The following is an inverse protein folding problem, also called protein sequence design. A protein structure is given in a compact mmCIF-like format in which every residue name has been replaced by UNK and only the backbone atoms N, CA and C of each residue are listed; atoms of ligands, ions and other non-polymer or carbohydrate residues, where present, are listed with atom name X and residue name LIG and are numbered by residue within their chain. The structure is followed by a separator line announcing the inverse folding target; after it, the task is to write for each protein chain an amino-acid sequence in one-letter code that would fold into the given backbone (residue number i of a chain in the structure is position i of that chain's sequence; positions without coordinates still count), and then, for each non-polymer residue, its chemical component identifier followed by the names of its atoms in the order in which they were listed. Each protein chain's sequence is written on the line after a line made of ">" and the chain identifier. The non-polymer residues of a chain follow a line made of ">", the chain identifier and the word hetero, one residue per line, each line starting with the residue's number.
data_IF_288324503327
#
_entry.id   IF_288324503327
#
_cell.length_a   1.000
_cell.length_b   1.000
_cell.length_c   1.000
_cell.angle_alpha   90.00
_cell.angle_beta   90.00
_cell.angle_gamma   90.00
#
_symmetry.space_group_name_H-M   'P 1'
#
loop_
_entity.id
_entity.type
_entity.pdbx_description
1 polymer ?
#
# COMPACT_ATOMS: atom_id res chain seq x y z
N UNK A 1 12.31 -1.00 19.80
CA UNK A 1 12.93 -1.34 18.86
C UNK A 1 12.24 -0.50 17.73
N UNK A 2 13.10 0.41 16.74
CA UNK A 2 12.46 0.92 15.60
C UNK A 2 10.98 0.76 14.88
N UNK A 3 10.70 1.49 15.16
CA UNK A 3 9.16 1.83 14.33
C UNK A 3 9.16 1.15 12.52
N UNK A 4 10.05 0.83 12.16
CA UNK A 4 10.05 0.26 11.07
C UNK A 4 11.96 -0.41 11.13
N UNK A 5 11.79 -1.45 10.39
CA UNK A 5 13.08 -2.14 10.25
C UNK A 5 13.52 -0.78 9.13
N UNK A 6 15.33 -0.39 9.55
CA UNK A 6 16.00 0.75 9.15
C UNK A 6 15.95 0.25 7.66
N UNK A 7 15.90 -1.04 7.18
CA UNK A 7 15.52 -1.68 5.59
C UNK A 7 14.28 -1.34 4.87
N UNK A 8 13.53 -1.42 5.45
CA UNK A 8 12.14 -1.17 5.17
C UNK A 8 11.77 0.61 4.95
N UNK A 9 12.45 1.73 5.85
CA UNK A 9 12.55 2.80 5.32
C UNK A 9 13.94 3.04 3.85
N UNK A 10 14.79 2.52 4.14
CA UNK A 10 15.84 2.50 3.32
C UNK A 10 15.16 2.50 1.72
N UNK A 11 14.49 0.86 1.90
CA UNK A 11 13.75 0.71 0.58
C UNK A 11 13.24 1.98 -0.05
N UNK A 12 11.81 1.98 1.07
CA UNK A 12 11.34 3.26 0.26
C UNK A 12 11.57 4.36 -0.12
N UNK A 13 12.72 4.54 0.37
CA UNK A 13 13.08 6.06 0.42
C UNK A 13 13.86 5.47 -0.92
N UNK A 14 14.70 4.91 -1.02
CA UNK A 14 15.06 4.55 -2.29
C UNK A 14 14.70 4.57 -3.76
N UNK A 15 13.02 4.34 -3.40
CA UNK A 15 12.04 3.59 -4.15
C UNK A 15 11.82 5.24 -4.87
N UNK A 16 11.50 5.94 -3.51
CA UNK A 16 11.26 7.51 -3.78
C UNK A 16 12.03 8.34 -4.89
N UNK A 17 13.77 7.92 -4.62
CA UNK A 17 14.47 8.77 -5.06
C UNK A 17 14.89 8.43 -6.12
N UNK A 18 14.46 6.69 -7.02
CA UNK A 18 14.22 6.45 -7.97
C UNK A 18 13.16 6.86 -8.90
N UNK A 19 12.62 7.37 -8.16
CA UNK A 19 10.94 7.98 -9.06
C UNK A 19 12.11 8.81 -8.97
N UNK A 20 12.22 10.20 -8.45
CA UNK A 20 12.68 11.58 -8.65
C UNK A 20 13.76 11.59 -9.50
N UNK A 21 14.55 10.42 -9.67
CA UNK A 21 15.85 10.63 -10.83
C UNK A 21 15.14 10.27 -12.65
N UNK A 22 13.81 10.00 -12.15
CA UNK A 22 13.33 9.67 -13.61
C UNK A 22 12.00 10.97 -13.69
N UNK A 23 11.80 11.73 -12.96
CA UNK A 23 10.90 12.91 -13.57
C UNK A 23 11.47 14.33 -13.29
N UNK A 24 10.63 15.16 -14.25
CA UNK A 24 11.15 16.50 -14.81
C UNK A 24 10.86 17.36 -13.36
N UNK A 25 12.08 18.12 -12.96
CA UNK A 25 11.34 18.81 -11.36
C UNK A 25 10.79 19.85 -11.94
N UNK A 26 10.61 20.17 -13.26
CA UNK A 26 10.12 21.62 -13.57
C UNK A 26 9.02 21.02 -14.16
N UNK A 27 8.38 20.08 -13.78
CA UNK A 27 6.96 19.31 -14.13
C UNK A 27 6.37 19.29 -12.80
N UNK A 28 7.06 19.55 -11.48
CA UNK A 28 6.48 18.96 -10.19
C UNK A 28 6.39 20.62 -9.98
N UNK A 29 4.67 20.30 -10.19
CA UNK A 29 4.22 22.07 -9.37
C UNK A 29 2.98 21.17 -8.80
N UNK A 30 2.50 22.32 -7.31
CA UNK A 30 1.31 21.81 -7.41
C UNK A 30 0.74 23.33 -7.74
N UNK A 31 -0.41 23.26 -9.32
CA UNK A 31 -0.34 24.27 -10.20
C UNK A 31 -1.81 24.78 -9.06
N UNK A 32 -1.87 25.75 -8.98
CA UNK A 32 -3.35 26.23 -8.43
C UNK A 32 -4.53 26.36 -9.09
N UNK A 33 -4.50 25.53 -9.80
CA UNK A 33 -5.73 24.83 -10.66
C UNK A 33 -5.99 23.40 -10.45
N UNK A 34 -5.16 22.88 -9.40
CA UNK A 34 -5.43 21.44 -8.91
C UNK A 34 -6.92 21.52 -7.97
N UNK A 35 -7.80 20.81 -8.70
CA UNK A 35 -9.33 20.85 -9.03
C UNK A 35 -9.33 20.34 -7.13
N UNK A 36 -9.36 20.79 -6.02
CA UNK A 36 -8.78 20.46 -4.78
C UNK A 36 -9.45 19.72 -4.58
N UNK A 37 -11.06 19.60 -5.29
CA UNK A 37 -12.04 18.91 -4.88
C UNK A 37 -11.58 16.88 -5.23
N UNK A 38 -11.51 17.08 -6.77
CA UNK A 38 -10.56 15.61 -7.09
C UNK A 38 -9.73 15.12 -6.15
N UNK A 39 -8.83 16.12 -6.47
CA UNK A 39 -7.37 15.87 -5.49
C UNK A 39 -7.86 15.17 -4.08
N UNK A 40 -8.60 15.79 -3.10
CA UNK A 40 -9.17 15.65 -2.00
C UNK A 40 -9.85 14.26 -1.56
N UNK A 41 -11.06 14.25 -3.00
CA UNK A 41 -11.79 12.94 -2.86
C UNK A 41 -10.60 11.37 -3.43
N UNK A 42 -9.70 11.66 -3.93
CA UNK A 42 -8.16 10.78 -4.58
C UNK A 42 -8.06 10.59 -3.41
N UNK A 43 -7.40 11.30 -2.09
CA UNK A 43 -6.56 11.00 -1.20
C UNK A 43 -7.42 10.48 -0.06
N UNK A 44 -8.60 10.64 0.33
CA UNK A 44 -9.94 10.26 0.88
C UNK A 44 -9.67 8.56 0.40
N UNK A 45 -10.27 8.46 -0.91
CA UNK A 45 -10.00 7.00 -1.45
C UNK A 45 -8.92 6.59 -1.11
N UNK A 46 -7.81 6.67 -1.86
CA UNK A 46 -6.75 6.13 -1.17
C UNK A 46 -6.49 5.87 0.55
N UNK A 47 -6.86 6.66 1.28
CA UNK A 47 -7.19 6.45 2.67
C UNK A 47 -7.73 4.93 3.26
N UNK A 48 -9.00 4.87 2.40
CA UNK A 48 -9.95 3.46 2.23
C UNK A 48 -9.52 2.24 3.16
N UNK A 49 -8.12 1.77 2.63
CA UNK A 49 -7.53 0.60 3.19
C UNK A 49 -6.90 0.73 4.19
N UNK A 50 -6.21 1.53 4.50
CA UNK A 50 -5.52 1.93 5.56
C UNK A 50 -6.18 2.42 6.68
N UNK A 51 -7.88 2.92 6.71
CA UNK A 51 -8.51 3.47 7.54
C UNK A 51 -8.94 1.78 7.89
N UNK A 52 -9.67 0.94 6.95
CA UNK A 52 -10.11 -0.18 7.14
C UNK A 52 -8.88 -1.26 7.99
N UNK A 53 -7.72 -1.16 7.83
CA UNK A 53 -6.58 -2.13 8.51
C UNK A 53 -6.89 -1.59 10.16
N UNK A 54 -6.80 -0.08 10.26
CA UNK A 54 -6.80 0.28 11.63
C UNK A 54 -7.92 -0.08 12.52
N UNK A 55 -9.57 0.31 11.88
CA UNK A 55 -10.68 0.03 12.85
C UNK A 55 -10.65 -1.95 12.83
N UNK A 56 -9.88 -2.89 11.82
CA UNK A 56 -10.12 -4.29 12.16
C UNK A 56 -9.06 -4.21 13.27
N UNK A 57 -7.39 -3.42 13.24
CA UNK A 57 -6.86 -3.62 13.91
C UNK A 57 -7.15 -3.25 15.26
N UNK A 58 -7.81 -2.41 15.80
CA UNK A 58 -8.26 -1.84 17.05
C UNK A 58 -9.66 -2.60 17.74
N UNK A 59 -10.69 -3.08 16.72
CA UNK A 59 -11.75 -3.29 17.23
C UNK A 59 -11.29 -5.08 16.54
N UNK A 60 -10.25 -5.87 16.53
CA UNK A 60 -10.40 -7.28 16.47
C UNK A 60 -11.54 -8.12 16.91
N UNK A 61 -11.63 -8.18 18.43
CA UNK A 61 -12.36 -9.38 18.61
C UNK A 61 -13.93 -8.82 18.30
N UNK A 62 -14.61 -7.61 18.30
CA UNK A 62 -15.76 -6.96 17.53
C UNK A 62 -16.06 -7.18 16.38
N UNK A 63 -15.29 -7.56 15.43
CA UNK A 63 -15.30 -7.63 14.52
C UNK A 63 -15.30 -8.97 13.52
N UNK A 64 -14.34 -9.84 14.78
CA UNK A 64 -14.27 -11.04 14.05
C UNK A 64 -15.53 -12.13 15.11
N UNK A 65 -16.17 -11.27 15.95
CA UNK A 65 -17.74 -11.64 16.95
C UNK A 65 -18.90 -11.36 16.17
N UNK A 66 -18.76 -10.39 15.28
CA UNK A 66 -19.76 -10.07 14.09
C UNK A 66 -19.68 -11.24 12.92
N UNK A 67 -18.54 -10.87 12.07
CA UNK A 67 -18.21 -12.17 11.44
C UNK A 67 -18.68 -13.78 11.86
N UNK A 68 -18.87 -14.24 12.92
CA UNK A 68 -18.69 -15.18 13.72
C UNK A 68 -20.27 -15.37 14.09
N UNK A 69 -21.06 -14.26 13.78
CA UNK A 69 -22.41 -14.38 14.16
C UNK A 69 -23.06 -14.69 13.19
N UNK A 70 -22.27 -13.87 11.90
CA UNK A 70 -22.81 -14.37 10.57
C UNK A 70 -22.63 -15.79 9.99
N UNK A 71 -21.62 -16.61 10.80
CA UNK A 71 -20.75 -17.84 10.01
C UNK A 71 -20.10 -17.50 9.08
N UNK A 72 -19.43 -16.62 9.10
CA UNK A 72 -18.33 -16.44 8.00
C UNK A 72 -17.09 -16.08 8.92
N UNK A 73 -16.27 -16.60 8.11
CA UNK A 73 -14.54 -16.25 8.11
C UNK A 73 -14.19 -14.97 8.79
N UNK A 74 -13.85 -14.58 9.86
CA UNK A 74 -13.14 -12.93 9.81
C UNK A 74 -11.60 -12.40 8.68
N UNK A 75 -11.06 -13.87 8.40
CA UNK A 75 -10.09 -13.63 7.69
C UNK A 75 -10.55 -13.42 6.16
N UNK A 76 -11.61 -14.36 6.33
CA UNK A 76 -11.99 -14.24 4.52
C UNK A 76 -12.81 -12.43 4.33
N UNK A 77 -13.22 -12.47 5.24
CA UNK A 77 -14.71 -11.18 5.48
C UNK A 77 -13.35 -10.25 5.05
N UNK A 78 -12.61 -10.06 5.64
CA UNK A 78 -11.33 -8.87 6.02
C UNK A 78 -10.53 -8.77 4.77
N UNK A 79 -9.98 -9.98 4.14
CA UNK A 79 -9.45 -10.06 2.99
C UNK A 79 -10.28 -9.42 1.50
N UNK A 80 -11.42 -9.53 1.74
CA UNK A 80 -12.62 -9.35 1.00
C UNK A 80 -13.08 -7.30 0.72
N UNK A 81 -12.54 -7.35 1.98
CA UNK A 81 -12.81 -6.09 2.32
C UNK A 81 -11.88 -4.96 1.93
N UNK A 82 -10.50 -5.84 2.60
CA UNK A 82 -9.36 -4.66 1.96
C UNK A 82 -9.38 -4.89 0.39
N UNK A 83 -9.65 -6.40 -0.21
CA UNK A 83 -9.67 -5.91 -2.26
C UNK A 83 -10.76 -4.92 -2.36
N UNK A 84 -12.02 -4.55 -1.81
CA UNK A 84 -13.06 -4.34 -2.29
C UNK A 84 -11.91 -2.55 -1.90
N UNK A 85 -11.57 -2.21 -0.80
CA UNK A 85 -10.92 -0.82 -0.46
C UNK A 85 -9.68 -0.53 -1.54
N UNK A 86 -8.77 -1.44 -1.84
CA UNK A 86 -7.94 -1.33 -2.84
C UNK A 86 -8.63 -1.14 -4.53
N UNK A 87 -9.36 -1.94 -4.65
CA UNK A 87 -10.24 -1.25 -5.71
C UNK A 87 -11.00 0.23 -5.71
N UNK A 88 -11.23 0.52 -4.84
CA UNK A 88 -11.44 2.26 -4.12
C UNK A 88 -10.59 3.08 -4.50
N UNK A 89 -8.56 2.29 -4.10
CA UNK A 89 -8.08 3.34 -4.02
C UNK A 89 -7.74 3.51 -5.40
N UNK A 90 -7.27 2.16 -6.47
CA UNK A 90 -7.11 2.51 -7.74
C UNK A 90 -8.25 3.19 -8.61
N UNK A 91 -9.75 3.18 -8.18
CA UNK A 91 -10.50 3.29 -8.82
C UNK A 91 -10.61 5.13 -8.36
N UNK A 92 -10.14 5.53 -7.27
CA UNK A 92 -10.24 7.44 -6.90
C UNK A 92 -8.96 7.76 -7.58
N UNK A 93 -7.42 6.81 -7.90
CA UNK A 93 -6.69 6.99 -8.11
C UNK A 93 -7.01 7.33 -10.07
N UNK A 94 -7.59 6.41 -10.93
CA UNK A 94 -7.92 6.82 -12.25
C UNK A 94 -9.27 7.95 -12.34
N UNK A 95 -10.26 8.13 -11.62
CA UNK A 95 -11.04 9.19 -11.80
C UNK A 95 -10.41 10.76 -11.25
N UNK A 96 -9.14 10.88 -10.60
CA UNK A 96 -8.54 11.69 -10.20
C UNK A 96 -7.68 11.89 -11.73
N UNK A 97 -7.10 11.05 -12.23
CA UNK A 97 -6.45 11.08 -13.37
C UNK A 97 -7.43 11.54 -14.86
N UNK A 98 -8.44 11.16 -14.56
CA UNK A 98 -9.77 11.53 -15.69
C UNK A 98 -9.73 13.00 -15.66
N UNK A 99 -9.97 13.49 -14.68
CA UNK A 99 -10.15 14.89 -14.13
C UNK A 99 -9.37 15.79 -14.23
N UNK A 100 -7.84 15.44 -14.73
CA UNK A 100 -6.63 16.04 -14.60
C UNK A 100 -5.31 16.24 -16.08
N UNK A 101 -6.26 14.69 -16.27
CA UNK A 101 -5.50 14.23 -17.91
C UNK A 101 -6.99 14.25 -18.68
N UNK A 102 -6.39 14.00 -20.08
CA UNK A 102 -7.55 13.83 -21.14
C UNK A 102 -8.17 12.36 -21.01
N UNK A 103 -7.31 11.37 -20.28
CA UNK A 103 -7.82 9.81 -19.54
C UNK A 103 -6.69 9.16 -19.05
N UNK A 104 -7.06 8.03 -18.39
CA UNK A 104 -5.97 7.34 -17.84
C UNK A 104 -4.90 6.75 -18.68
N UNK A 105 -5.96 6.03 -20.11
CA UNK A 105 -4.80 5.97 -21.28
C UNK A 105 -4.13 6.42 -22.01
N UNK A 106 -4.29 7.79 -22.25
CA UNK A 106 -3.51 8.71 -22.24
C UNK A 106 -2.44 9.20 -21.36
N UNK A 107 -2.18 9.19 -20.39
CA UNK A 107 -1.30 9.39 -19.47
C UNK A 107 -0.59 8.42 -19.03
N UNK A 108 -0.87 6.90 -19.40
CA UNK A 108 -0.12 6.05 -19.67
C UNK A 108 0.74 6.33 -20.93
N UNK A 109 -0.02 6.61 -21.80
CA UNK A 109 0.75 6.28 -22.85
C UNK A 109 1.83 7.41 -23.22
N UNK A 110 1.60 8.81 -22.93
CA UNK A 110 2.78 10.07 -22.95
C UNK A 110 3.80 9.70 -21.60
N UNK A 111 3.25 8.66 -21.04
CA UNK A 111 4.78 8.02 -19.78
C UNK A 111 6.07 7.82 -20.54
N UNK A 112 7.11 8.26 -20.24
CA UNK A 112 8.47 8.15 -20.69
C UNK A 112 9.07 6.72 -20.92
N UNK A 113 9.78 6.22 -21.22
CA UNK A 113 10.67 4.93 -21.82
C UNK A 113 11.08 4.78 -20.13
N UNK A 114 11.65 5.58 -19.71
CA UNK A 114 12.34 5.33 -18.48
C UNK A 114 11.18 5.12 -17.21
N UNK A 115 10.07 5.71 -17.42
CA UNK A 115 8.73 5.60 -16.40
C UNK A 115 8.31 4.08 -16.27
N UNK A 116 8.63 3.26 -17.49
CA UNK A 116 7.48 2.49 -17.77
C UNK A 116 8.83 1.03 -17.32
N UNK A 117 10.12 1.10 -17.71
CA UNK A 117 11.31 0.12 -16.73
C UNK A 117 10.87 0.68 -15.71
N UNK A 118 11.00 1.83 -14.74
CA UNK A 118 10.90 1.87 -13.53
C UNK A 118 9.89 0.96 -12.90
N UNK A 119 8.50 1.55 -13.30
CA UNK A 119 7.68 0.80 -12.83
C UNK A 119 7.53 -0.67 -12.94
N UNK A 120 7.73 -1.33 -14.16
CA UNK A 120 8.03 -2.75 -14.49
C UNK A 120 8.94 -3.95 -13.58
N UNK A 121 10.11 -3.12 -12.74
CA UNK A 121 11.07 -3.29 -11.92
C UNK A 121 10.21 -2.87 -10.25
N UNK A 122 9.82 -2.12 -10.22
CA UNK A 122 9.32 -2.08 -8.95
C UNK A 122 8.26 -2.87 -8.58
N UNK A 123 7.02 -2.75 -9.85
CA UNK A 123 5.92 -4.04 -9.70
C UNK A 123 6.28 -5.11 -9.74
N UNK A 124 7.36 -5.39 -10.39
CA UNK A 124 8.12 -6.98 -10.71
C UNK A 124 8.72 -7.44 -9.12
N UNK A 125 9.19 -6.57 -8.47
CA UNK A 125 9.88 -6.81 -7.03
C UNK A 125 9.01 -6.49 -5.98
N UNK A 126 7.72 -5.85 -6.36
CA UNK A 126 6.70 -5.68 -5.14
C UNK A 126 6.16 -6.98 -5.04
N UNK A 127 5.78 -7.20 -6.42
CA UNK A 127 4.75 -8.47 -6.44
C UNK A 127 5.37 -9.82 -6.08
N UNK A 128 6.81 -9.83 -6.45
CA UNK A 128 7.29 -11.06 -5.84
C UNK A 128 7.46 -11.12 -4.28
N UNK A 129 7.59 -10.22 -3.63
CA UNK A 129 7.79 -9.77 -2.55
C UNK A 129 6.37 -10.24 -1.60
N UNK A 130 5.23 -10.14 -2.26
CA UNK A 130 3.63 -10.10 -1.62
C UNK A 130 3.49 -11.65 -2.47
N UNK A 131 3.57 -12.11 -3.42
CA UNK A 131 3.57 -13.92 -3.42
C UNK A 131 3.86 -14.61 -2.43
N UNK A 132 5.22 -13.86 -1.92
CA UNK A 132 5.94 -14.79 -1.19
C UNK A 132 5.86 -14.83 -0.23
N UNK A 133 5.21 -13.67 0.68
CA UNK A 133 4.52 -13.83 1.78
C UNK A 133 2.94 -15.36 1.68
N UNK A 134 2.32 -14.59 0.94
CA UNK A 134 1.03 -15.66 0.53
C UNK A 134 1.69 -17.10 0.53
N UNK A 135 2.89 -16.99 -0.53
CA UNK A 135 3.38 -18.77 -0.38
C UNK A 135 3.85 -18.90 0.88
N UNK A 136 4.26 -18.01 1.95
CA UNK A 136 4.90 -18.68 3.10
C UNK A 136 3.85 -18.18 3.86
N UNK A 137 2.97 -17.91 4.71
CA UNK A 137 2.09 -17.83 5.70
C UNK A 137 0.88 -17.85 5.27
N UNK A 138 0.29 -17.70 3.87
CA UNK A 138 -1.06 -17.73 3.74
C UNK A 138 -1.80 -16.84 3.81
N UNK A 139 -3.11 -16.95 3.28
CA UNK A 139 -4.25 -15.66 3.68
C UNK A 139 -4.03 -15.15 5.03
N UNK A 140 -4.43 -16.23 5.92
CA UNK A 140 -4.64 -15.98 7.26
C UNK A 140 -3.33 -14.84 8.02
N UNK A 141 -1.93 -15.51 7.56
CA UNK A 141 -0.78 -14.46 7.93
C UNK A 141 -0.92 -13.19 7.53
N UNK A 142 -1.39 -12.77 6.53
CA UNK A 142 -1.38 -11.82 6.03
C UNK A 142 -2.68 -10.52 6.08
N UNK A 143 -3.69 -11.45 6.46
CA UNK A 143 -5.32 -10.75 6.97
C UNK A 143 -5.64 -11.03 8.22
N UNK A 144 -4.52 -10.89 9.00
CA UNK A 144 -4.58 -10.67 10.61
C UNK A 144 -5.03 -12.00 11.51
N UNK A 145 -4.80 -12.86 10.80
CA UNK A 145 -5.26 -14.28 11.44
C UNK A 145 -5.25 -14.10 12.61
N UNK A 146 -4.11 -14.18 13.17
CA UNK A 146 -3.48 -14.11 14.42
C UNK A 146 -4.36 -13.20 15.89
N UNK A 147 -4.58 -12.22 15.09
CA UNK A 147 -5.82 -11.16 16.06
C UNK A 147 -7.29 -11.47 15.92
N UNK A 148 -7.66 -12.37 14.49
CA UNK A 148 -8.93 -12.96 13.91
C UNK A 148 -9.24 -13.69 14.44
N UNK A 149 -8.17 -14.57 15.42
CA UNK A 149 -8.21 -15.99 15.91
C UNK A 149 -8.06 -17.20 15.02
N UNK A 150 -7.26 -17.24 13.68
CA UNK A 150 -6.86 -18.21 12.87
C UNK A 150 -5.86 -18.29 12.72
N UNK A 151 -4.90 -19.80 12.88
CA UNK A 151 -3.37 -20.23 12.94
C UNK A 151 -2.72 -19.30 11.96
N UNK A 152 -1.51 -18.98 12.51
CA UNK A 152 -0.47 -18.39 11.52
C UNK A 152 0.60 -19.35 11.58
N UNK A 153 0.86 -20.03 10.28
CA UNK A 153 2.20 -20.53 10.06
C UNK A 153 3.82 -19.48 9.78
N UNK A 154 3.98 -18.66 11.03
CA UNK A 154 4.72 -17.94 10.86
C UNK A 154 6.15 -18.62 10.73
N UNK A 155 6.81 -17.94 9.46
CA UNK A 155 8.43 -18.83 9.56
C UNK A 155 8.91 -17.55 9.30
N UNK A 156 10.52 -17.78 9.48
CA UNK A 156 11.85 -17.23 9.29
C UNK A 156 12.24 -16.69 7.91
N UNK A 157 12.04 -17.45 6.92
CA UNK A 157 12.47 -17.68 5.53
C UNK A 157 12.51 -16.42 5.02
N UNK A 158 12.35 -16.99 3.35
CA UNK A 158 12.14 -16.15 2.30
C UNK A 158 10.80 -15.31 2.19
N UNK A 159 10.12 -14.40 2.54
CA UNK A 159 11.08 -12.83 2.11
C UNK A 159 11.12 -12.84 3.65
N UNK A 160 10.76 -13.06 4.80
CA UNK A 160 10.91 -12.51 6.13
C UNK A 160 12.74 -12.55 6.93
N UNK A 161 13.54 -13.78 5.76
CA UNK A 161 15.16 -13.37 6.29
C UNK A 161 15.57 -12.44 5.47
N UNK A 162 14.74 -11.78 4.67
CA UNK A 162 15.27 -9.92 4.34
C UNK A 162 15.52 -9.18 5.05
N UNK A 163 15.32 -9.10 6.40
CA UNK A 163 14.98 -8.28 7.36
C UNK A 163 14.32 -7.14 7.36
N UNK A 164 13.16 -7.57 6.30
CA UNK A 164 11.78 -6.40 6.72
C UNK A 164 10.97 -7.09 7.59
N UNK A 165 10.55 -5.95 8.65
CA UNK A 165 9.66 -6.39 9.76
C UNK A 165 8.32 -6.65 8.80
N UNK A 166 8.03 -6.39 7.75
CA UNK A 166 6.36 -6.58 7.18
C UNK A 166 6.74 -6.57 5.83
N UNK A 167 7.32 -7.36 4.97
CA UNK A 167 7.60 -7.37 3.53
C UNK A 167 6.46 -7.13 2.60
N UNK A 168 5.35 -7.06 3.19
CA UNK A 168 4.57 -7.26 2.56
C UNK A 168 3.58 -5.60 2.19
N UNK A 169 3.96 -4.72 3.11
CA UNK A 169 3.68 -3.20 2.95
C UNK A 169 4.85 -3.05 2.07
N UNK A 170 6.20 -3.28 2.17
CA UNK A 170 7.26 -2.54 1.34
C UNK A 170 7.02 -3.42 0.10
N UNK A 171 6.46 -4.69 -0.19
CA UNK A 171 5.89 -5.09 -2.03
C UNK A 171 4.77 -4.42 -2.49
N UNK A 172 3.78 -4.06 -1.86
CA UNK A 172 2.42 -3.04 -1.41
C UNK A 172 2.92 -2.16 -1.96
N UNK A 173 3.95 -1.24 -1.04
CA UNK A 173 4.47 0.41 -1.52
C UNK A 173 4.94 0.22 -2.63
N UNK A 174 6.17 -0.48 -3.32
CA UNK A 174 6.74 -0.47 -4.21
C UNK A 174 5.87 -0.74 -5.87
N UNK A 175 4.96 -2.14 -5.89
CA UNK A 175 3.96 -2.24 -6.83
C UNK A 175 3.06 -0.61 -7.10
N UNK A 176 2.85 0.21 -5.90
CA UNK A 176 2.33 1.22 -5.55
C UNK A 176 2.82 2.60 -6.31
N UNK A 177 4.09 2.71 -6.33
CA UNK A 177 5.28 3.59 -6.53
C UNK A 177 5.06 3.46 -8.19
N UNK A 178 5.33 2.23 -8.64
CA UNK A 178 5.35 1.38 -9.99
C UNK A 178 4.42 1.93 -10.93
N UNK A 179 2.45 1.95 -9.94
CA UNK A 179 1.85 2.59 -10.63
C UNK A 179 1.84 4.33 -10.90
N UNK A 180 2.23 4.98 -9.84
CA UNK A 180 2.58 6.26 -10.03
C UNK A 180 3.62 6.72 -11.20
N UNK A 181 4.08 5.94 -11.06
CA UNK A 181 5.28 6.01 -12.24
C UNK A 181 5.28 5.54 -13.24
N UNK A 182 4.32 4.93 -14.02
CA UNK A 182 3.23 4.71 -15.11
C UNK A 182 2.17 6.28 -15.51
N UNK A 183 1.96 6.24 -14.56
CA UNK A 183 0.74 7.42 -14.69
C UNK A 183 1.33 8.76 -14.52
N UNK A 184 2.67 9.01 -14.65
CA UNK A 184 3.77 9.95 -14.05
C UNK A 184 3.67 11.16 -15.46
N UNK A 185 2.78 11.33 -16.43
CA UNK A 185 2.74 12.31 -17.55
C UNK A 185 2.77 13.61 -17.21
N UNK A 186 3.02 14.37 -17.96
CA UNK A 186 3.68 15.52 -17.30
C UNK A 186 2.04 16.67 -17.00
N UNK A 187 0.60 16.26 -17.61
CA UNK A 187 -0.51 16.50 -16.45
C UNK A 187 -0.30 16.34 -15.26
N UNK A 188 -0.14 14.76 -14.81
CA UNK A 188 -0.47 14.01 -14.20
C UNK A 188 0.31 14.84 -13.08
N UNK A 189 2.02 15.01 -13.08
CA UNK A 189 2.96 15.44 -12.73
C UNK A 189 2.28 16.96 -11.79
N UNK A 190 2.19 17.95 -13.33
CA UNK A 190 1.62 19.15 -12.67
C UNK A 190 0.66 19.54 -11.80
N UNK A 191 -0.29 18.34 -11.82
CA UNK A 191 -1.39 18.16 -11.32
C UNK A 191 -1.48 18.06 -9.33
N UNK A 192 -0.29 17.48 -9.25
CA UNK A 192 -0.31 17.01 -7.78
C UNK A 192 -0.15 15.20 -7.82
N UNK A 193 0.11 14.63 -8.77
CA UNK A 193 0.67 13.50 -8.85
C UNK A 193 1.71 13.26 -7.67
N UNK A 194 2.12 13.51 -7.58
CA UNK A 194 3.91 14.41 -6.49
C UNK A 194 3.05 14.19 -4.71
N UNK A 195 2.47 14.88 -4.43
CA UNK A 195 1.65 15.16 -3.10
C UNK A 195 0.79 14.01 -2.79
N UNK A 196 0.14 13.38 -4.20
CA UNK A 196 -0.76 12.18 -3.74
C UNK A 196 0.25 11.18 -3.34
N UNK A 197 1.35 10.61 -3.80
CA UNK A 197 2.36 9.82 -4.04
C UNK A 197 3.04 9.54 -2.53
N UNK A 198 3.51 10.74 -2.01
CA UNK A 198 3.72 11.24 -0.92
C UNK A 198 2.77 10.84 0.06
N UNK A 199 1.02 11.46 0.04
CA UNK A 199 0.30 10.75 1.20
C UNK A 199 0.18 9.43 1.15
N UNK A 200 0.26 8.42 -0.12
CA UNK A 200 0.03 7.11 -0.25
C UNK A 200 0.97 6.60 0.76
N UNK A 201 2.44 7.29 0.36
CA UNK A 201 3.34 6.72 1.53
C UNK A 201 4.04 6.64 2.72
N UNK A 202 3.19 8.23 3.28
CA UNK A 202 2.69 8.59 4.55
C UNK A 202 1.55 7.55 4.97
N UNK A 203 0.66 6.90 4.28
CA UNK A 203 -0.58 5.87 5.14
C UNK A 203 0.19 4.43 4.66
N UNK A 204 0.97 4.28 4.52
CA UNK A 204 1.89 3.06 4.28
C UNK A 204 2.67 2.57 5.45
N UNK A 205 3.46 4.16 6.04
CA UNK A 205 4.27 4.54 6.91
C UNK A 205 3.59 4.44 8.78
N UNK A 206 1.84 5.15 8.72
CA UNK A 206 1.13 4.80 9.76
C UNK A 206 0.90 3.34 10.01
N UNK A 207 0.40 2.69 8.66
CA UNK A 207 -0.27 1.28 8.84
C UNK A 207 1.05 0.34 9.29
N UNK A 208 2.27 0.65 8.91
CA UNK A 208 3.13 -0.08 9.18
C UNK A 208 3.62 -0.26 10.66
N UNK A 209 3.38 1.22 11.46
CA UNK A 209 3.99 1.55 12.39
C UNK A 209 2.88 1.12 13.42
N UNK A 210 1.47 1.25 13.27
CA UNK A 210 0.24 0.66 13.79
C UNK A 210 0.73 -0.73 14.46
N UNK A 211 0.73 -1.38 13.17
CA UNK A 211 1.19 -3.12 13.18
C UNK A 211 2.86 -3.32 14.17
N UNK A 212 3.58 -2.92 14.22
CA UNK A 212 4.78 -3.03 15.02
C UNK A 212 4.39 -2.64 16.10
N UNK A 213 3.48 -1.78 16.35
CA UNK A 213 3.32 -1.15 18.09
C UNK A 213 2.48 -2.40 18.91
N UNK A 214 1.91 -3.33 18.21
CA UNK A 214 1.04 -4.10 18.63
C UNK A 214 1.49 -5.38 18.35
N UNK A 215 2.84 -5.99 17.67
CA UNK A 215 3.52 -7.27 17.83
C UNK A 215 4.24 -7.70 19.31
N UNK A 216 4.43 -6.78 19.91
CA UNK A 216 4.28 -7.10 21.18
C UNK A 216 3.24 -7.75 22.31
N UNK A 217 2.21 -8.08 21.82
CA UNK A 217 1.45 -8.81 22.32
C UNK A 217 1.44 -10.38 21.63
N UNK A 218 2.26 -10.22 20.79
CA UNK A 218 2.30 -11.81 20.15
C UNK A 218 3.30 -12.81 20.37
N UNK A 219 4.50 -11.68 21.27
CA UNK A 219 5.63 -12.61 21.87
C UNK A 219 5.17 -13.22 22.82
N UNK A 220 3.73 -12.73 23.95
CA UNK A 220 3.47 -13.07 24.77
C UNK A 220 2.30 -14.05 24.40
N UNK A 221 1.84 -14.00 23.73
CA UNK A 221 1.02 -15.32 23.15
C UNK A 221 1.99 -16.63 22.09
N UNK A 222 2.98 -16.56 21.61
CA UNK A 222 4.27 -17.79 21.31
C UNK A 222 4.86 -17.99 22.45
N UNK A 223 4.67 -17.57 23.78
CA UNK A 223 5.03 -18.41 25.13
C UNK A 223 4.63 -18.98 25.57
N UNK A 224 3.11 -19.19 25.40
CA UNK A 224 1.74 -20.23 25.53
C UNK A 224 1.40 -20.98 24.64
#
# INVERSE_FOLDING_TARGET
>A
SMFFSLLDLVVALAGIGAWFAVVDPSLVGISPTVAVRPFAAAAVGISTSHVLYALVWFNSDRFAAVCRSAKQSPVEVFGLLVLLAKCIQQGSLLLWLASVAISPFTAVMEAESSHWVLAAVLMGLGQTLNAAIYAAIGKDGVYYGFKLGAPVPWCDGFPFNLGFRHPQYVGGYLTQLGVIAMVASPAALASGLVPLGAWWFFLYAVTSWMEASGDNDTEDAKAK
#
